data_IF_992617593074
#
_entry.id   IF_992617593074
#
_cell.length_a   1.000
_cell.length_b   1.000
_cell.length_c   1.000
_cell.angle_alpha   90.00
_cell.angle_beta   90.00
_cell.angle_gamma   90.00
#
_symmetry.space_group_name_H-M   'P 1'
#
loop_
_entity.id
_entity.type
_entity.pdbx_description
1 polymer ?
#
# COMPACT_ATOMS: atom_id res chain seq x y z
N UNK A 1 23.32 -14.45 -23.91
CA UNK A 1 21.99 -13.07 -24.00
C UNK A 1 20.63 -13.87 -24.73
N UNK A 2 19.91 -14.17 -24.37
CA UNK A 2 19.08 -14.96 -24.90
C UNK A 2 17.94 -13.71 -25.69
N UNK A 3 17.10 -13.93 -26.55
CA UNK A 3 16.50 -13.08 -27.55
C UNK A 3 15.15 -12.72 -26.92
N UNK A 4 15.03 -13.30 -26.41
CA UNK A 4 14.29 -12.76 -24.92
C UNK A 4 14.77 -11.61 -23.97
N UNK A 5 15.66 -12.16 -23.54
CA UNK A 5 16.68 -10.81 -22.90
C UNK A 5 16.60 -9.28 -23.64
N UNK A 6 17.32 -9.19 -24.64
CA UNK A 6 17.36 -8.36 -25.77
C UNK A 6 15.79 -7.70 -26.12
N UNK A 7 15.09 -8.11 -26.56
CA UNK A 7 13.29 -7.49 -26.60
C UNK A 7 13.06 -6.99 -25.32
N UNK A 8 13.02 -7.59 -23.98
CA UNK A 8 12.71 -6.99 -22.86
C UNK A 8 13.79 -5.61 -22.51
N UNK A 9 14.92 -5.57 -22.79
CA UNK A 9 15.98 -4.34 -22.54
C UNK A 9 14.94 -3.63 -23.39
N UNK A 10 14.91 -4.10 -25.05
CA UNK A 10 14.55 -3.08 -25.93
C UNK A 10 13.14 -2.36 -25.49
N UNK A 11 12.05 -3.18 -25.36
CA UNK A 11 11.19 -2.30 -24.93
C UNK A 11 11.33 -1.55 -23.48
N UNK A 12 12.43 -1.94 -22.16
CA UNK A 12 12.41 -0.78 -21.46
C UNK A 12 13.36 0.99 -22.05
N UNK A 13 14.03 0.52 -22.49
CA UNK A 13 14.40 1.35 -23.66
C UNK A 13 13.63 2.17 -24.49
N UNK A 14 12.84 1.63 -25.18
CA UNK A 14 11.68 2.44 -25.99
C UNK A 14 10.26 2.79 -25.19
N UNK A 15 10.36 2.21 -23.81
CA UNK A 15 9.13 3.12 -22.95
C UNK A 15 9.53 4.26 -21.92
N UNK A 16 11.02 4.25 -21.59
CA UNK A 16 11.85 5.74 -21.50
C UNK A 16 12.48 6.58 -22.12
N UNK A 17 12.42 6.16 -23.79
CA UNK A 17 12.30 7.02 -25.03
C UNK A 17 11.14 7.93 -24.83
N UNK A 18 9.98 6.89 -25.13
CA UNK A 18 8.60 7.28 -25.54
C UNK A 18 8.28 8.28 -24.12
N UNK A 19 8.73 7.83 -22.65
CA UNK A 19 8.01 8.83 -21.93
C UNK A 19 9.18 9.96 -21.72
N UNK A 20 9.87 9.72 -22.41
CA UNK A 20 10.97 11.86 -22.33
C UNK A 20 10.25 11.94 -23.77
N UNK A 21 9.59 11.29 -24.50
CA UNK A 21 9.26 12.51 -25.83
C UNK A 21 7.71 12.74 -25.37
N UNK A 22 7.28 12.13 -24.25
CA UNK A 22 6.05 12.38 -24.25
C UNK A 22 5.93 13.92 -23.10
N UNK A 23 6.89 13.89 -22.28
CA UNK A 23 6.85 14.83 -21.70
C UNK A 23 7.64 15.94 -21.96
N UNK A 24 8.32 16.16 -23.05
CA UNK A 24 8.95 17.31 -23.95
C UNK A 24 7.52 17.57 -25.26
N UNK A 25 6.66 16.70 -25.78
CA UNK A 25 5.40 16.45 -26.06
C UNK A 25 4.31 17.55 -25.94
N UNK A 26 4.20 17.25 -24.27
CA UNK A 26 3.39 17.64 -23.14
C UNK A 26 3.40 18.37 -22.11
N UNK A 27 4.13 19.85 -22.50
CA UNK A 27 4.93 20.76 -21.56
C UNK A 27 3.80 21.55 -20.60
N UNK A 28 2.64 21.94 -21.01
CA UNK A 28 1.83 22.31 -20.85
C UNK A 28 1.05 21.30 -19.21
N UNK A 29 0.85 20.35 -19.55
CA UNK A 29 0.67 19.34 -18.48
C UNK A 29 1.24 18.85 -17.52
N UNK A 30 2.95 18.93 -17.70
CA UNK A 30 3.80 19.28 -16.93
C UNK A 30 4.62 20.34 -16.52
N UNK A 31 4.16 21.56 -17.11
CA UNK A 31 5.16 22.75 -16.66
C UNK A 31 4.45 22.85 -15.08
N UNK A 32 3.29 22.97 -14.84
CA UNK A 32 2.90 23.19 -13.39
C UNK A 32 2.82 22.43 -12.70
N UNK A 33 3.54 20.87 -12.72
CA UNK A 33 3.83 19.53 -11.95
C UNK A 33 5.73 19.82 -12.16
N UNK A 34 6.31 20.28 -12.76
CA UNK A 34 7.68 20.07 -13.64
C UNK A 34 8.32 21.74 -13.15
N UNK A 35 7.79 22.23 -12.15
CA UNK A 35 8.57 23.40 -11.28
C UNK A 35 9.59 22.51 -10.93
N UNK A 36 10.92 21.87 -11.53
CA UNK A 36 11.78 20.93 -10.68
C UNK A 36 12.47 21.73 -9.62
N UNK A 37 11.51 21.66 -8.79
CA UNK A 37 12.01 21.90 -7.51
C UNK A 37 13.49 21.17 -7.03
N UNK A 38 14.67 22.13 -6.56
CA UNK A 38 16.13 21.37 -7.69
C UNK A 38 15.88 20.27 -6.04
N UNK A 39 16.01 19.59 -6.61
CA UNK A 39 16.35 17.95 -5.05
C UNK A 39 17.13 18.29 -4.16
N UNK A 40 18.20 19.36 -4.04
CA UNK A 40 18.94 19.92 -3.22
C UNK A 40 18.28 20.73 -2.26
N UNK A 41 17.33 21.94 -3.23
CA UNK A 41 16.53 22.88 -1.93
C UNK A 41 15.67 22.00 -1.13
N UNK A 42 15.18 20.77 -1.76
CA UNK A 42 14.08 19.82 -1.00
C UNK A 42 14.85 19.56 0.31
N UNK A 43 16.03 18.98 0.37
CA UNK A 43 17.22 18.22 0.96
C UNK A 43 17.91 19.55 2.30
N UNK A 44 18.01 21.04 1.57
CA UNK A 44 19.10 21.97 1.89
C UNK A 44 18.38 22.43 3.34
N UNK A 45 18.85 21.70 4.02
CA UNK A 45 18.68 22.10 6.09
C UNK A 45 19.34 23.77 5.80
N UNK A 46 18.65 24.70 5.01
CA UNK A 46 19.36 26.40 5.69
C UNK A 46 18.62 26.50 6.29
N UNK A 47 19.32 27.25 7.32
CA UNK A 47 19.20 27.42 8.48
C UNK A 47 17.72 27.42 9.55
N UNK A 48 17.58 26.27 10.62
CA UNK A 48 15.92 25.95 11.17
C UNK A 48 14.71 25.70 9.89
N UNK A 49 14.89 25.48 8.64
CA UNK A 49 13.35 26.07 7.47
C UNK A 49 13.43 24.25 7.26
N UNK A 50 13.30 23.59 7.80
CA UNK A 50 13.15 22.15 7.66
C UNK A 50 12.35 21.81 6.34
N UNK A 51 12.15 21.00 5.37
CA UNK A 51 10.74 20.91 4.32
C UNK A 51 9.55 20.76 5.24
N UNK A 52 8.87 21.33 4.71
CA UNK A 52 7.65 22.12 5.50
C UNK A 52 6.60 20.66 5.92
N UNK A 53 7.17 19.57 5.14
CA UNK A 53 6.19 18.36 4.94
C UNK A 53 6.86 17.16 6.17
N UNK A 54 8.29 16.87 5.59
CA UNK A 54 8.55 15.82 6.79
C UNK A 54 8.90 15.64 8.27
N UNK A 55 9.07 14.86 9.18
CA UNK A 55 9.53 14.55 9.97
C UNK A 55 11.24 15.20 9.95
N UNK A 56 11.51 15.68 11.58
CA UNK A 56 12.99 15.83 11.63
C UNK A 56 13.65 15.16 10.71
N UNK A 57 13.83 13.91 11.62
CA UNK A 57 14.30 12.61 11.18
C UNK A 57 15.01 12.46 9.73
N UNK A 58 13.94 13.18 8.78
CA UNK A 58 14.11 13.08 7.53
C UNK A 58 15.19 13.90 6.52
N UNK A 59 15.28 15.28 7.49
CA UNK A 59 16.20 15.97 7.30
C UNK A 59 17.52 15.33 7.33
N UNK A 60 17.90 15.15 9.04
CA UNK A 60 18.98 14.33 9.20
C UNK A 60 19.36 13.27 8.11
N UNK A 61 18.64 12.18 7.43
CA UNK A 61 18.49 11.21 6.82
C UNK A 61 19.44 11.50 5.54
N UNK A 62 18.69 13.20 4.83
CA UNK A 62 19.28 13.37 3.80
C UNK A 62 20.11 14.38 3.60
N UNK A 63 20.75 14.72 4.83
CA UNK A 63 21.85 15.61 4.48
C UNK A 63 23.71 15.09 3.80
N UNK A 64 23.73 13.73 3.62
CA UNK A 64 24.42 13.19 2.50
C UNK A 64 24.38 13.44 1.16
N UNK A 65 22.91 13.95 1.22
CA UNK A 65 22.32 14.15 -0.69
C UNK A 65 22.47 15.44 -0.89
N UNK A 66 22.74 16.38 -0.04
CA UNK A 66 23.34 18.04 -0.59
C UNK A 66 24.95 17.79 -0.64
N UNK A 67 26.03 17.00 -0.30
CA UNK A 67 26.63 17.06 -0.79
C UNK A 67 27.04 16.77 -2.17
N UNK A 68 26.21 16.33 -2.76
CA UNK A 68 26.46 15.72 -4.36
C UNK A 68 26.44 17.07 -5.35
N UNK A 69 26.92 17.39 -6.01
CA UNK A 69 26.35 18.10 -7.13
C UNK A 69 25.18 17.57 -8.23
N UNK A 70 24.37 18.40 -7.89
CA UNK A 70 22.75 18.53 -8.29
C UNK A 70 22.55 17.64 -9.52
N UNK A 71 23.53 17.47 -10.79
CA UNK A 71 23.41 16.78 -11.86
C UNK A 71 23.83 15.25 -11.75
N UNK A 72 24.54 15.15 -10.73
CA UNK A 72 24.84 13.73 -9.61
C UNK A 72 23.85 13.30 -8.93
N UNK A 73 23.75 13.90 -8.43
CA UNK A 73 22.31 13.49 -7.15
C UNK A 73 21.16 13.25 -8.11
N UNK A 74 20.50 14.13 -9.72
CA UNK A 74 19.60 14.27 -10.37
C UNK A 74 19.74 12.88 -11.02
N UNK A 75 20.64 12.56 -11.62
CA UNK A 75 21.06 11.24 -11.96
C UNK A 75 21.02 9.72 -11.00
N UNK A 76 21.58 9.95 -9.94
CA UNK A 76 21.82 8.88 -8.93
C UNK A 76 20.09 8.64 -8.69
N UNK A 77 19.07 9.95 -8.27
CA UNK A 77 17.82 10.00 -7.86
C UNK A 77 17.05 8.60 -8.95
N UNK A 78 17.37 9.30 -9.91
CA UNK A 78 16.74 8.35 -11.79
C UNK A 78 16.83 6.90 -11.11
N UNK A 79 18.02 6.99 -11.59
CA UNK A 79 18.24 5.72 -11.76
C UNK A 79 17.82 4.53 -10.68
N UNK A 80 18.34 4.89 -8.96
CA UNK A 80 17.42 4.78 -8.01
C UNK A 80 16.47 4.58 -7.79
N UNK A 81 15.26 5.17 -8.35
CA UNK A 81 14.16 5.06 -8.57
C UNK A 81 13.74 3.61 -9.86
N UNK A 82 14.60 4.09 -10.77
CA UNK A 82 14.21 3.17 -11.86
C UNK A 82 14.35 0.85 -10.93
N UNK A 83 15.48 1.68 -10.00
CA UNK A 83 15.90 0.23 -9.63
C UNK A 83 15.21 -0.24 -8.59
N UNK A 84 14.70 0.68 -8.07
CA UNK A 84 13.41 0.52 -6.59
C UNK A 84 12.49 -0.07 -7.35
N UNK A 85 12.04 0.16 -8.55
CA UNK A 85 10.90 0.04 -9.17
C UNK A 85 10.69 -1.32 -9.41
N UNK A 86 12.29 -1.88 -9.89
CA UNK A 86 12.61 -3.18 -9.94
C UNK A 86 12.23 -3.95 -8.74
N UNK A 87 12.61 -3.61 -7.79
CA UNK A 87 13.13 -4.42 -7.05
C UNK A 87 11.25 -4.27 -5.81
N UNK A 88 10.71 -3.13 -5.94
CA UNK A 88 9.28 -3.57 -5.42
C UNK A 88 8.23 -4.23 -6.61
N UNK A 89 8.50 -4.25 -7.75
CA UNK A 89 7.98 -5.27 -8.16
C UNK A 89 8.33 -6.68 -7.88
N UNK A 90 9.59 -6.86 -7.40
CA UNK A 90 9.58 -8.31 -6.74
C UNK A 90 9.45 -9.03 -5.71
N UNK A 91 9.45 -7.44 -4.70
CA UNK A 91 8.94 -7.77 -3.61
C UNK A 91 7.30 -8.21 -3.80
N UNK A 92 6.72 -7.22 -4.34
CA UNK A 92 5.36 -7.58 -4.66
C UNK A 92 5.24 -8.63 -5.37
N UNK A 93 5.42 -9.28 -6.01
CA UNK A 93 5.58 -10.44 -6.55
C UNK A 93 5.76 -11.61 -5.70
N UNK A 94 6.51 -11.72 -4.84
CA UNK A 94 7.23 -12.66 -3.50
C UNK A 94 6.27 -13.02 -2.99
N UNK A 95 5.64 -11.34 -1.85
CA UNK A 95 4.46 -11.22 -1.25
C UNK A 95 3.30 -11.61 -1.99
N UNK A 96 2.44 -11.22 -3.20
CA UNK A 96 1.37 -12.15 -3.75
C UNK A 96 1.64 -12.85 -3.38
N UNK A 97 2.20 -14.23 -4.06
CA UNK A 97 2.57 -15.58 -4.35
C UNK A 97 3.10 -16.36 -2.70
N UNK A 98 2.95 -15.83 -1.79
CA UNK A 98 3.26 -16.15 -0.75
C UNK A 98 2.21 -17.10 -0.18
N UNK A 99 2.59 -19.05 -0.27
CA UNK A 99 1.45 -19.83 0.47
C UNK A 99 1.50 -19.29 2.10
N UNK A 100 0.50 -18.91 2.49
CA UNK A 100 0.32 -19.79 4.00
C UNK A 100 0.94 -20.80 4.46
N UNK A 101 1.73 -20.34 5.56
CA UNK A 101 2.19 -21.35 6.08
C UNK A 101 1.12 -22.31 6.68
N UNK A 102 0.61 -23.63 6.29
CA UNK A 102 -0.43 -24.49 6.62
C UNK A 102 -0.08 -24.34 8.07
N UNK A 103 -0.67 -24.53 9.06
CA UNK A 103 -0.86 -24.87 10.59
C UNK A 103 -1.64 -26.27 10.47
N UNK A 104 -1.26 -27.17 10.22
CA UNK A 104 -2.13 -28.37 10.05
C UNK A 104 -1.15 -29.46 10.77
N UNK A 105 -1.70 -29.71 12.01
CA UNK A 105 -1.11 -31.27 12.57
C UNK A 105 -1.68 -32.16 12.26
N UNK A 106 -1.16 -32.29 11.15
CA UNK A 106 -1.16 -33.72 10.75
C UNK A 106 0.38 -34.01 9.80
N UNK A 107 1.45 -34.70 10.48
CA UNK A 107 2.76 -35.03 10.53
C UNK A 107 2.78 -35.84 9.01
N UNK A 108 2.64 -35.12 8.14
CA UNK A 108 3.49 -34.85 6.42
C UNK A 108 4.80 -34.25 6.66
N UNK A 109 6.14 -35.09 6.41
CA UNK A 109 7.45 -34.07 6.00
C UNK A 109 7.17 -33.33 5.64
N UNK A 110 7.96 -32.05 5.93
CA UNK A 110 7.98 -30.40 6.15
C UNK A 110 8.62 -30.19 4.25
N UNK A 111 7.46 -30.03 3.68
CA UNK A 111 7.68 -29.69 2.01
C UNK A 111 8.90 -29.00 1.58
N UNK A 112 9.85 -29.06 1.00
CA UNK A 112 10.67 -28.37 0.66
C UNK A 112 10.57 -27.05 0.38
N UNK A 113 10.97 -25.61 0.94
CA UNK A 113 10.84 -24.60 1.15
C UNK A 113 10.43 -23.92 -0.71
N UNK A 114 9.43 -23.94 -1.02
CA UNK A 114 8.62 -23.94 -2.42
C UNK A 114 10.06 -22.97 -2.84
N UNK A 115 10.64 -23.30 -3.88
CA UNK A 115 10.96 -22.10 -5.10
C UNK A 115 10.27 -20.57 -5.50
N UNK A 116 11.01 -19.80 -5.13
CA UNK A 116 9.73 -18.59 -5.52
C UNK A 116 9.60 -18.46 -6.79
N UNK A 117 7.76 -18.48 -6.68
CA UNK A 117 6.99 -18.75 -8.28
C UNK A 117 8.02 -17.67 -9.32
N UNK A 118 7.96 -18.32 -10.45
CA UNK A 118 9.25 -17.65 -11.33
C UNK A 118 7.69 -16.60 -11.97
N UNK A 119 8.46 -14.89 -11.66
CA UNK A 119 7.71 -13.95 -12.14
C UNK A 119 7.15 -14.08 -13.64
N UNK A 120 5.81 -14.54 -14.46
CA UNK A 120 5.69 -14.51 -15.86
C UNK A 120 5.85 -14.03 -16.86
N UNK A 121 6.29 -12.91 -16.56
CA UNK A 121 6.60 -11.85 -17.67
C UNK A 121 8.57 -11.29 -17.35
N UNK A 122 9.39 -11.07 -18.21
CA UNK A 122 10.61 -10.47 -17.86
C UNK A 122 10.91 -9.68 -17.14
N UNK A 123 10.83 -9.80 -16.25
CA UNK A 123 11.68 -8.36 -15.03
C UNK A 123 11.25 -6.70 -15.68
N UNK A 124 12.71 -6.59 -16.82
CA UNK A 124 12.57 -5.33 -17.96
C UNK A 124 10.91 -4.94 -18.59
N UNK A 125 10.37 -5.92 -18.80
CA UNK A 125 8.85 -5.77 -19.34
C UNK A 125 8.11 -5.21 -18.51
N UNK A 126 8.29 -5.54 -16.91
CA UNK A 126 7.42 -5.09 -16.19
C UNK A 126 7.65 -3.43 -15.49
N UNK A 127 9.34 -3.80 -15.50
CA UNK A 127 9.65 -2.21 -15.24
C UNK A 127 8.87 -1.07 -16.15
N UNK A 128 9.17 -2.06 -17.66
CA UNK A 128 9.05 -0.80 -18.55
C UNK A 128 7.50 -0.27 -18.45
N UNK A 129 6.32 -1.13 -18.45
CA UNK A 129 5.34 -0.98 -18.08
C UNK A 129 4.96 -0.40 -16.69
N UNK A 130 5.48 -0.86 -15.84
CA UNK A 130 5.62 0.16 -14.66
C UNK A 130 5.58 1.89 -14.38
N UNK A 131 6.84 1.95 -15.15
CA UNK A 131 7.10 3.68 -15.38
C UNK A 131 5.95 4.47 -16.13
N UNK A 132 5.03 3.74 -16.62
CA UNK A 132 3.89 4.31 -17.17
C UNK A 132 2.76 4.17 -16.08
N UNK A 133 2.42 3.68 -15.32
CA UNK A 133 1.95 4.02 -13.99
C UNK A 133 1.90 5.67 -13.68
N UNK A 134 1.44 6.28 -13.73
CA UNK A 134 1.50 7.54 -13.26
C UNK A 134 2.34 8.19 -11.88
N UNK A 135 1.74 6.90 -10.30
CA UNK A 135 2.24 7.41 -9.47
C UNK A 135 3.99 7.22 -9.22
N UNK A 136 4.18 6.45 -10.38
CA UNK A 136 5.90 5.68 -10.32
C UNK A 136 6.63 6.52 -11.05
N UNK A 137 6.15 7.27 -12.18
CA UNK A 137 6.16 7.84 -13.83
C UNK A 137 6.77 9.49 -12.50
N UNK A 138 5.75 9.71 -11.79
CA UNK A 138 5.92 11.19 -10.80
C UNK A 138 6.61 11.04 -9.90
N UNK A 139 7.65 9.71 -9.02
CA UNK A 139 8.22 9.60 -8.68
C UNK A 139 9.67 9.55 -8.98
N UNK A 140 9.63 8.74 -10.24
CA UNK A 140 11.18 8.80 -10.84
C UNK A 140 11.59 10.39 -11.77
N UNK A 141 10.36 11.66 -11.70
CA UNK A 141 10.45 12.10 -12.55
C UNK A 141 10.89 13.74 -11.31
N UNK A 142 10.43 13.41 -10.28
CA UNK A 142 10.36 14.28 -9.03
C UNK A 142 11.29 13.98 -8.39
N UNK A 143 12.13 12.77 -8.27
CA UNK A 143 13.18 12.45 -7.35
C UNK A 143 12.27 12.12 -5.88
N UNK A 144 11.05 11.48 -5.75
CA UNK A 144 10.68 10.95 -4.76
C UNK A 144 10.86 10.01 -4.07
N UNK A 145 10.73 9.83 -2.91
CA UNK A 145 11.31 8.85 -1.96
C UNK A 145 9.98 8.03 -1.74
N UNK A 146 8.81 7.89 -2.67
CA UNK A 146 7.64 6.73 -2.31
C UNK A 146 8.46 5.60 -2.72
N UNK A 147 9.08 5.15 -3.82
CA UNK A 147 9.47 3.77 -3.81
C UNK A 147 10.33 2.83 -2.92
N UNK A 148 11.35 4.04 -2.25
CA UNK A 148 12.25 3.53 -1.34
C UNK A 148 11.29 3.35 0.21
N UNK A 149 10.33 3.94 0.32
CA UNK A 149 9.38 3.42 1.56
C UNK A 149 8.62 2.31 1.42
N UNK A 150 8.14 2.22 0.35
CA UNK A 150 7.23 1.28 -0.08
C UNK A 150 7.74 -0.22 -0.35
N UNK A 151 9.20 -0.13 -0.69
CA UNK A 151 10.40 -0.92 -0.90
C UNK A 151 10.49 -1.35 0.81
N UNK A 152 10.92 -0.93 1.80
CA UNK A 152 11.09 -1.01 2.57
C UNK A 152 10.06 -1.78 3.76
N UNK A 153 8.99 -1.26 3.57
CA UNK A 153 7.50 -1.47 4.36
C UNK A 153 7.56 -2.91 3.78
N UNK A 154 7.69 -3.13 2.48
CA UNK A 154 7.27 -4.42 1.99
C UNK A 154 8.56 -5.72 2.24
N UNK A 155 9.34 -5.19 1.75
CA UNK A 155 10.73 -6.01 2.33
C UNK A 155 10.51 -6.73 4.30
N UNK A 156 10.47 -5.84 4.93
CA UNK A 156 10.06 -5.99 6.04
C UNK A 156 8.94 -7.03 6.47
N UNK A 157 8.22 -6.76 5.89
CA UNK A 157 6.94 -7.28 5.65
C UNK A 157 6.98 -8.99 5.18
N UNK A 158 8.05 -9.06 4.33
CA UNK A 158 8.11 -10.24 3.82
C UNK A 158 9.14 -11.05 3.85
N UNK A 159 9.55 -10.34 5.44
CA UNK A 159 10.89 -11.42 6.38
C UNK A 159 10.49 -12.41 6.84
N UNK A 160 10.77 -13.25 7.34
CA UNK A 160 10.69 -14.52 8.36
C UNK A 160 10.14 -14.10 9.35
N UNK A 161 8.84 -14.30 10.28
CA UNK A 161 7.95 -13.96 11.54
C UNK A 161 9.48 -13.89 12.93
N UNK A 162 10.35 -14.82 12.56
CA UNK A 162 11.32 -15.05 13.73
C UNK A 162 12.90 -14.28 13.02
N UNK A 163 12.42 -13.54 12.03
CA UNK A 163 13.82 -12.62 11.62
C UNK A 163 14.11 -11.78 13.16
N UNK A 164 15.56 -11.23 12.98
CA UNK A 164 16.01 -10.32 14.00
C UNK A 164 15.73 -9.24 13.84
N UNK A 165 14.99 -7.82 14.38
CA UNK A 165 14.95 -6.86 14.36
C UNK A 165 13.04 -6.49 13.03
N UNK A 166 12.40 -7.76 12.51
CA UNK A 166 11.41 -7.18 11.77
C UNK A 166 10.69 -6.08 12.01
N UNK A 167 10.21 -5.54 11.61
CA UNK A 167 9.12 -3.94 12.14
C UNK A 167 10.25 -2.83 11.92
N UNK A 168 11.56 -2.81 12.53
CA UNK A 168 12.36 -1.90 12.27
C UNK A 168 12.40 -1.14 11.05
N UNK A 169 12.39 -1.22 9.81
CA UNK A 169 12.52 -0.73 8.58
C UNK A 169 10.99 -0.30 8.13
N UNK A 170 10.23 -0.49 9.14
CA UNK A 170 8.74 0.23 8.83
C UNK A 170 8.46 1.22 9.86
N UNK A 171 9.16 1.60 11.18
CA UNK A 171 9.35 2.25 11.79
C UNK A 171 10.52 3.43 11.54
N UNK A 172 11.52 3.03 10.48
CA UNK A 172 12.18 4.12 9.58
C UNK A 172 11.62 4.89 9.02
N UNK A 173 10.43 3.74 8.18
CA UNK A 173 10.04 4.63 6.82
C UNK A 173 8.81 5.62 7.63
N UNK A 174 8.43 5.19 9.17
CA UNK A 174 7.11 5.98 9.70
C UNK A 174 8.04 7.28 9.94
N UNK A 175 9.43 7.25 10.53
CA UNK A 175 9.89 8.36 11.03
C UNK A 175 10.73 8.92 9.68
N UNK A 176 10.15 8.86 9.02
CA UNK A 176 10.63 9.87 7.37
C UNK A 176 9.26 10.84 6.82
N UNK A 177 8.44 9.38 7.21
CA UNK A 177 7.07 10.28 6.43
C UNK A 177 6.05 9.37 7.32
N UNK A 178 5.00 10.06 7.77
CA UNK A 178 4.32 9.49 8.63
C UNK A 178 2.91 8.79 8.23
N UNK A 179 3.05 8.52 7.12
CA UNK A 179 1.92 7.90 6.60
C UNK A 179 2.00 6.36 7.03
N UNK A 180 3.40 6.03 6.55
CA UNK A 180 3.60 4.31 6.94
C UNK A 180 3.54 4.29 8.80
N UNK A 181 3.20 4.68 9.61
CA UNK A 181 2.65 4.52 11.10
C UNK A 181 1.35 3.84 11.33
N UNK A 182 0.40 3.65 10.07
CA UNK A 182 -0.54 2.92 9.90
C UNK A 182 -0.42 1.69 10.02
N UNK A 183 0.79 1.20 9.42
CA UNK A 183 1.48 -0.17 9.27
C UNK A 183 1.69 -0.81 10.54
N UNK A 184 1.91 0.06 11.53
CA UNK A 184 2.53 0.05 12.94
C UNK A 184 1.16 -0.54 13.55
N UNK A 185 0.07 0.07 13.51
CA UNK A 185 -1.38 -0.27 14.04
C UNK A 185 -2.03 -1.82 12.97
N UNK A 186 -1.71 -1.76 12.08
CA UNK A 186 -2.36 -2.65 11.71
C UNK A 186 -1.45 -4.23 12.36
N UNK A 187 -0.45 -4.09 12.45
CA UNK A 187 0.86 -5.55 12.65
C UNK A 187 0.25 -5.60 14.26
N UNK A 188 0.17 -4.72 14.96
CA UNK A 188 -0.35 -4.39 16.50
C UNK A 188 -1.72 -5.35 16.37
N UNK A 189 -2.74 -4.91 15.33
CA UNK A 189 -4.22 -5.57 15.62
C UNK A 189 -4.04 -6.92 15.31
N UNK A 190 -3.62 -7.34 14.35
CA UNK A 190 -3.75 -8.71 14.03
C UNK A 190 -4.06 -9.91 14.98
N UNK A 191 -2.91 -9.74 16.31
CA UNK A 191 -3.31 -10.52 17.48
C UNK A 191 -2.19 -11.60 17.14
N UNK A 192 -1.26 -12.04 15.84
CA UNK A 192 -0.45 -13.07 16.04
C UNK A 192 0.58 -13.00 16.58
N UNK A 193 1.26 -13.29 17.59
CA UNK A 193 2.52 -12.75 17.88
C UNK A 193 4.11 -12.30 17.13
N UNK A 194 3.90 -13.22 16.33
CA UNK A 194 5.31 -12.95 15.04
C UNK A 194 4.80 -11.05 14.39
N UNK A 195 3.15 -11.05 14.06
CA UNK A 195 3.02 -9.82 13.98
C UNK A 195 3.18 -8.41 14.94
N UNK A 196 2.93 -9.13 15.77
CA UNK A 196 2.74 -7.53 17.25
C UNK A 196 3.93 -7.44 17.73
N UNK A 197 5.33 -8.56 17.87
CA UNK A 197 6.37 -8.35 18.01
C UNK A 197 6.92 -7.67 16.67
N UNK A 198 6.54 -7.57 15.15
CA UNK A 198 7.28 -6.62 14.65
C UNK A 198 6.81 -5.31 14.68
N UNK A 199 5.27 -5.06 14.95
CA UNK A 199 4.83 -3.93 15.24
C UNK A 199 5.43 -3.04 16.80
N UNK A 200 5.73 -3.79 18.21
CA UNK A 200 6.50 -3.17 18.58
C UNK A 200 7.23 -3.14 18.40
N UNK A 201 8.41 -3.53 17.11
CA UNK A 201 9.61 -3.11 16.97
C UNK A 201 9.93 -1.73 16.38
N UNK A 202 8.80 -1.90 15.50
CA UNK A 202 8.37 -0.75 14.44
C UNK A 202 7.95 0.49 15.22
N UNK A 203 7.21 0.40 16.31
CA UNK A 203 6.62 1.72 17.21
C UNK A 203 8.13 1.84 18.03
N UNK A 204 9.07 0.91 18.17
CA UNK A 204 10.19 1.78 18.90
C UNK A 204 10.88 2.06 17.83
N UNK A 205 11.13 1.85 16.89
CA UNK A 205 12.15 2.43 15.77
C UNK A 205 11.37 3.82 15.49
N UNK A 206 10.14 3.56 15.49
CA UNK A 206 9.68 5.23 14.92
C UNK A 206 10.33 5.86 16.38
N UNK A 207 9.87 5.50 17.74
CA UNK A 207 10.36 6.68 18.85
C UNK A 207 11.91 6.52 18.33
N UNK A 208 12.49 6.01 18.09
CA UNK A 208 14.29 5.97 18.37
C UNK A 208 14.41 7.11 17.12
N UNK A 209 13.67 7.24 15.70
CA UNK A 209 14.08 8.15 14.97
C UNK A 209 13.55 9.62 15.36
N UNK A 210 12.36 9.04 16.56
CA UNK A 210 12.32 10.72 16.80
C UNK A 210 13.07 11.25 18.02
N UNK A 211 13.79 10.59 18.64
CA UNK A 211 14.69 10.52 19.16
C UNK A 211 15.84 11.33 18.85
N UNK A 212 16.23 10.73 17.81
CA UNK A 212 17.15 10.98 17.11
C UNK A 212 17.36 12.85 16.88
N UNK A 213 16.04 12.91 16.25
CA UNK A 213 15.36 13.98 15.48
C UNK A 213 15.65 14.91 16.44
N UNK A 214 15.15 15.15 17.64
CA UNK A 214 14.67 15.53 18.60
C UNK A 214 16.46 15.62 19.71
N UNK A 215 17.30 15.07 19.24
CA UNK A 215 19.13 15.11 19.44
C UNK A 215 19.64 16.06 18.78
N UNK A 216 19.30 15.86 17.66
CA UNK A 216 20.32 16.62 16.75
C UNK A 216 19.46 17.75 16.36
N UNK A 217 18.05 18.22 16.50
CA UNK A 217 17.24 19.46 15.69
C UNK A 217 16.33 19.30 16.92
N UNK A 218 16.59 19.72 17.93
CA UNK A 218 15.63 19.58 18.71
C UNK A 218 14.67 20.74 18.84
N UNK A 219 14.75 22.28 18.75
CA UNK A 219 13.78 22.85 18.44
C UNK A 219 12.60 22.77 17.30
N UNK A 220 13.11 22.49 15.56
CA UNK A 220 12.46 21.88 15.03
C UNK A 220 11.73 20.67 15.42
N UNK A 221 12.20 19.96 16.27
CA UNK A 221 11.47 18.45 16.64
C UNK A 221 10.32 18.90 17.22
N UNK A 222 10.42 19.46 18.40
CA UNK A 222 9.30 20.33 19.53
C UNK A 222 8.52 21.02 18.17
N UNK A 223 8.82 21.99 17.42
CA UNK A 223 7.86 22.58 16.33
C UNK A 223 7.12 21.58 15.55
N UNK A 224 7.72 20.79 15.18
CA UNK A 224 7.18 19.76 14.37
C UNK A 224 6.26 18.55 15.03
N UNK A 225 6.26 18.23 16.13
CA UNK A 225 5.66 17.53 17.16
C UNK A 225 4.47 18.29 17.73
N UNK A 226 4.57 19.35 18.17
CA UNK A 226 3.68 19.77 19.02
C UNK A 226 2.56 20.98 18.24
N UNK A 227 3.32 21.48 17.30
CA UNK A 227 2.60 22.33 16.24
C UNK A 227 1.98 22.26 14.67
N UNK A 228 3.44 21.26 14.12
CA UNK A 228 3.51 21.23 12.51
C UNK A 228 2.51 20.13 12.13
N UNK A 229 2.91 18.81 13.00
CA UNK A 229 2.10 17.78 12.54
C UNK A 229 0.29 18.05 12.64
N UNK A 230 0.02 18.92 13.11
CA UNK A 230 -1.25 19.25 13.23
C UNK A 230 -2.10 20.35 11.60
N UNK A 231 -1.04 20.73 11.39
CA UNK A 231 -1.34 22.02 10.26
C UNK A 231 -1.60 21.11 9.19
N UNK A 232 -2.73 20.83 8.41
CA UNK A 232 -2.73 19.72 7.43
C UNK A 232 -2.56 20.44 5.87
N UNK A 233 -2.57 21.98 6.27
CA UNK A 233 -2.53 22.74 4.88
C UNK A 233 -1.59 23.35 4.36
N UNK A 234 -0.41 22.90 5.13
CA UNK A 234 1.20 23.10 5.26
C UNK A 234 2.21 22.14 3.82
N UNK A 235 1.51 21.54 3.65
CA UNK A 235 2.06 20.26 2.52
C UNK A 235 1.35 20.85 1.56
N UNK A 236 0.51 21.87 0.96
CA UNK A 236 0.02 22.19 -0.27
C UNK A 236 -1.66 22.46 -0.08
N UNK A 237 -2.09 23.00 -1.27
CA UNK A 237 -3.84 22.84 -0.90
C UNK A 237 -4.12 21.44 -0.92
N UNK A 238 -5.48 21.55 0.06
CA UNK A 238 -6.22 20.35 0.11
C UNK A 238 -6.95 20.42 -1.42
N UNK A 239 -7.75 21.35 -1.91
CA UNK A 239 -8.14 21.67 -2.98
C UNK A 239 -7.25 20.93 -4.35
N UNK A 240 -6.35 20.81 -4.07
CA UNK A 240 -5.17 20.49 -5.43
C UNK A 240 -5.90 19.10 -6.05
N UNK A 241 -6.16 19.28 -7.14
CA UNK A 241 -6.01 17.87 -7.94
C UNK A 241 -5.29 17.11 -8.09
N UNK A 242 -3.67 17.37 -7.41
CA UNK A 242 -2.33 16.03 -7.38
C UNK A 242 -2.65 15.94 -5.97
N UNK A 243 -3.76 16.41 -5.08
CA UNK A 243 -4.30 15.47 -3.65
C UNK A 243 -5.39 14.61 -4.19
N UNK A 244 -4.79 13.46 -4.13
CA UNK A 244 -5.67 11.91 -4.10
C UNK A 244 -5.83 11.56 -2.82
N UNK A 245 -6.24 12.32 -1.75
CA UNK A 245 -6.69 11.76 0.10
C UNK A 245 -8.46 12.25 -0.53
N UNK A 246 -8.56 11.69 0.99
CA UNK A 246 -9.96 11.91 1.21
C UNK A 246 -10.09 13.64 1.43
N UNK A 247 -9.34 14.03 1.78
CA UNK A 247 -9.55 15.65 2.55
C UNK A 247 -9.36 15.97 1.08
N UNK A 248 -8.47 15.96 -0.18
CA UNK A 248 -8.47 16.57 -1.52
C UNK A 248 -10.08 16.57 -2.15
N UNK A 249 -10.43 14.85 -2.15
CA UNK A 249 -11.92 14.15 -2.27
C UNK A 249 -12.96 15.74 -2.15
N UNK A 250 -13.41 15.42 -0.84
CA UNK A 250 -13.80 16.54 0.67
C UNK A 250 -14.05 17.99 0.04
N UNK A 251 -12.62 18.05 -0.05
CA UNK A 251 -12.45 19.63 -0.76
C UNK A 251 -12.98 20.28 -2.09
N UNK A 252 -12.39 19.55 -2.83
CA UNK A 252 -13.09 19.47 -4.46
C UNK A 252 -14.70 19.10 -4.31
N UNK A 253 -15.09 18.11 -3.53
CA UNK A 253 -17.12 17.94 -3.81
C UNK A 253 -17.71 18.78 -2.68
N UNK A 254 -17.23 20.02 -1.66
CA UNK A 254 -17.84 20.46 -0.90
C UNK A 254 -17.34 21.85 -1.30
N UNK A 255 -16.42 22.24 -2.49
CA UNK A 255 -16.22 23.56 -3.29
C UNK A 255 -15.79 24.62 -2.07
N UNK A 256 -14.61 23.92 -1.26
CA UNK A 256 -13.93 24.80 0.04
C UNK A 256 -12.88 24.07 0.25
N UNK A 257 -12.12 24.73 0.60
CA UNK A 257 -10.38 24.60 1.02
C UNK A 257 -10.42 23.90 2.24
N UNK A 258 -11.06 24.51 3.49
CA UNK A 258 -11.25 23.27 4.65
C UNK A 258 -12.24 22.89 4.78
N UNK A 259 -12.16 20.97 4.25
CA UNK A 259 -13.75 20.20 4.56
C UNK A 259 -14.19 19.93 5.79
N UNK A 260 -13.46 20.56 6.73
CA UNK A 260 -13.59 20.52 8.49
C UNK A 260 -14.17 18.83 8.90
N UNK A 261 -15.48 19.24 9.97
CA UNK A 261 -15.76 17.79 10.16
C UNK A 261 -15.81 16.58 9.75
N UNK A 262 -16.58 16.73 8.44
CA UNK A 262 -16.93 15.53 7.51
C UNK A 262 -15.98 14.81 7.24
N UNK A 263 -14.68 15.44 6.67
CA UNK A 263 -13.79 14.94 6.27
C UNK A 263 -13.22 13.98 7.68
N UNK A 264 -13.15 14.89 8.85
CA UNK A 264 -12.43 13.94 10.04
C UNK A 264 -13.18 13.01 10.19
N UNK A 265 -14.20 13.10 10.45
CA UNK A 265 -15.72 11.79 10.75
C UNK A 265 -15.21 10.61 9.23
N UNK A 266 -14.86 10.80 8.21
CA UNK A 266 -14.84 9.68 7.41
C UNK A 266 -13.40 9.58 7.59
N UNK A 267 -12.43 10.15 7.75
CA UNK A 267 -11.29 9.52 7.82
C UNK A 267 -11.18 8.98 9.28
N UNK A 268 -11.51 9.21 10.19
CA UNK A 268 -12.04 8.07 11.56
C UNK A 268 -12.60 6.82 11.31
N UNK A 269 -13.82 6.65 9.86
CA UNK A 269 -14.36 5.96 9.53
C UNK A 269 -13.66 4.42 8.95
N UNK A 270 -13.25 4.88 7.85
CA UNK A 270 -12.53 4.59 6.76
C UNK A 270 -11.17 4.26 7.74
N UNK A 271 -10.23 4.65 8.64
CA UNK A 271 -9.47 4.03 9.81
C UNK A 271 -9.73 2.64 10.22
N UNK A 272 -10.99 2.80 11.17
CA UNK A 272 -11.58 1.83 11.06
C UNK A 272 -11.76 0.41 10.72
N UNK A 273 -12.64 1.00 9.57
CA UNK A 273 -13.18 -0.02 8.54
C UNK A 273 -11.89 -0.87 7.99
N UNK A 274 -10.66 -0.12 7.67
CA UNK A 274 -9.62 -0.42 6.54
C UNK A 274 -8.52 -1.66 7.39
N UNK A 275 -8.57 -0.49 8.93
CA UNK A 275 -8.16 -1.53 9.82
C UNK A 275 -8.22 -3.10 10.16
N UNK A 276 -10.16 -3.28 10.52
CA UNK A 276 -10.23 -4.15 10.52
C UNK A 276 -10.80 -5.42 9.45
N UNK A 277 -10.64 -4.35 8.26
CA UNK A 277 -10.31 -5.07 6.55
C UNK A 277 -9.23 -6.09 6.73
N UNK A 278 -8.35 -5.48 7.14
CA UNK A 278 -6.73 -5.55 6.93
C UNK A 278 -6.40 -6.74 7.57
N UNK A 279 -6.76 -6.94 8.82
CA UNK A 279 -7.10 -7.82 9.74
C UNK A 279 -8.07 -8.98 9.88
N UNK A 280 -8.79 -8.16 9.15
CA UNK A 280 -9.69 -9.64 8.82
C UNK A 280 -9.27 -10.24 7.74
N UNK A 281 -8.23 -9.93 6.63
CA UNK A 281 -8.19 -10.77 5.53
C UNK A 281 -7.07 -11.68 6.16
N UNK A 282 -5.86 -11.33 7.11
CA UNK A 282 -5.14 -11.82 7.74
C UNK A 282 -5.35 -13.15 8.41
N UNK A 283 -6.50 -12.58 9.58
CA UNK A 283 -7.07 -14.22 10.31
C UNK A 283 -8.15 -15.12 9.17
N UNK A 284 -8.16 -14.91 7.66
CA UNK A 284 -9.12 -15.77 7.09
C UNK A 284 -7.82 -16.65 6.29
N UNK A 285 -7.98 -17.85 6.49
CA UNK A 285 -7.11 -18.33 5.53
C UNK A 285 -7.28 -18.13 4.10
N UNK A 286 -6.39 -17.90 3.69
CA UNK A 286 -6.03 -17.16 1.77
C UNK A 286 -6.24 -16.11 1.11
N UNK A 287 -6.80 -15.40 2.45
CA UNK A 287 -6.75 -13.83 2.43
C UNK A 287 -5.72 -12.87 2.30
N UNK A 288 -4.98 -13.53 3.54
CA UNK A 288 -3.65 -12.46 4.16
C UNK A 288 -3.04 -11.99 3.05
N UNK A 289 -3.11 -12.18 1.97
CA UNK A 289 -2.51 -10.58 0.89
C UNK A 289 -3.06 -9.60 0.32
N UNK A 290 -4.73 -9.54 0.97
CA UNK A 290 -5.15 -8.64 1.01
C UNK A 290 -5.20 -7.30 1.81
N UNK A 291 -4.03 -7.97 3.05
CA UNK A 291 -4.56 -6.80 4.13
C UNK A 291 -3.51 -5.66 3.97
N UNK A 292 -2.36 -6.24 3.60
CA UNK A 292 -1.34 -4.71 3.35
C UNK A 292 -1.69 -4.29 2.31
N UNK A 293 -2.60 -4.65 1.13
CA UNK A 293 -3.02 -3.00 -0.08
C UNK A 293 -4.02 -2.77 0.94
N UNK A 294 -5.30 -3.19 1.48
CA UNK A 294 -6.45 -2.75 2.57
C UNK A 294 -5.58 -1.61 3.23
N UNK A 295 -4.28 -1.67 3.98
CA UNK A 295 -3.86 -1.22 4.91
C UNK A 295 -3.20 0.37 3.80
N UNK A 296 -2.66 -0.09 3.27
CA UNK A 296 -1.77 1.16 2.22
C UNK A 296 -3.06 1.94 1.73
N UNK A 297 -4.11 1.16 0.97
CA UNK A 297 -5.27 2.35 0.59
C UNK A 297 -5.74 2.60 1.77
N UNK A 298 -6.24 2.43 3.01
CA UNK A 298 -6.11 3.34 4.52
C UNK A 298 -5.18 4.13 4.81
N UNK A 299 -4.04 4.40 4.36
CA UNK A 299 -3.38 5.05 5.03
C UNK A 299 -3.03 6.33 4.04
N UNK A 300 -3.29 6.00 2.92
CA UNK A 300 -2.96 7.17 1.36
C UNK A 300 -4.58 7.88 1.73
N UNK A 301 -5.58 6.84 2.11
CA UNK A 301 -7.10 8.17 2.23
C UNK A 301 -7.23 8.88 2.77
N UNK A 302 -6.93 8.78 3.90
CA UNK A 302 -6.65 9.06 5.40
C UNK A 302 -5.61 10.19 5.57
N UNK A 303 -4.71 10.09 5.00
CA UNK A 303 -3.61 11.51 5.05
C UNK A 303 -4.41 12.20 4.54
N UNK A 304 -4.09 13.57 4.96
CA UNK A 304 -4.74 15.14 4.68
C UNK A 304 -3.96 15.20 3.44
N UNK A 305 -2.54 14.87 3.20
CA UNK A 305 -2.12 14.97 1.88
C UNK A 305 -1.50 13.69 1.48
N UNK A 306 -2.24 13.52 0.22
CA UNK A 306 -1.59 12.20 -0.51
C UNK A 306 -1.21 12.71 -1.97
N UNK A 307 -0.26 13.00 -2.33
CA UNK A 307 -0.06 13.53 -3.70
C UNK A 307 0.39 12.26 -4.80
N UNK A 308 0.10 12.31 -5.37
CA UNK A 308 -0.28 11.23 -6.55
C UNK A 308 0.87 10.24 -7.05
N UNK A 309 2.23 10.79 -6.42
CA UNK A 309 3.11 10.11 -6.63
C UNK A 309 3.63 8.59 -5.08
N UNK A 310 2.45 9.00 -3.94
CA UNK A 310 2.55 8.31 -2.64
C UNK A 310 1.90 6.62 -3.19
N UNK A 311 0.75 7.13 -4.23
CA UNK A 311 0.27 5.62 -4.76
C UNK A 311 0.81 4.53 -5.51
N UNK A 312 2.04 4.69 -5.18
CA UNK A 312 3.09 3.36 -5.67
C UNK A 312 2.59 2.09 -5.36
N UNK A 313 1.69 2.06 -3.85
CA UNK A 313 1.21 0.87 -3.72
C UNK A 313 0.07 0.10 -5.04
N UNK A 314 0.22 1.17 -5.99
CA UNK A 314 -0.55 0.60 -6.94
C UNK A 314 0.39 -1.06 -7.27
N UNK A 315 1.55 -0.70 -7.49
CA UNK A 315 1.99 -1.79 -7.67
C UNK A 315 2.12 -3.12 -6.95
N UNK A 316 2.36 -3.09 -5.41
CA UNK A 316 1.72 -4.28 -4.78
C UNK A 316 0.51 -5.03 -5.10
N UNK A 317 -0.69 -3.97 -5.24
CA UNK A 317 -2.57 -4.07 -5.67
C UNK A 317 -2.22 -5.08 -6.89
N UNK A 318 -1.43 -4.31 -8.06
CA UNK A 318 -1.51 -5.21 -9.13
C UNK A 318 -1.15 -6.23 -8.86
N UNK A 319 0.16 -6.52 -8.52
CA UNK A 319 0.93 -8.02 -8.26
C UNK A 319 -0.11 -9.00 -7.35
N UNK A 320 -0.81 -8.65 -6.36
CA UNK A 320 -1.87 -9.30 -5.93
C UNK A 320 -3.00 -9.82 -6.74
N UNK A 321 -3.66 -8.64 -7.47
CA UNK A 321 -4.85 -8.80 -8.70
C UNK A 321 -4.28 -10.10 -9.82
N UNK A 322 -3.01 -9.66 -10.03
CA UNK A 322 -2.20 -10.73 -11.13
C UNK A 322 -1.97 -12.17 -10.25
N UNK A 323 -1.62 -12.36 -9.15
CA UNK A 323 -1.30 -13.41 -8.68
C UNK A 323 -2.98 -14.39 -7.99
N UNK A 324 -3.81 -13.36 -8.74
CA UNK A 324 -5.31 -14.11 -8.07
C UNK A 324 -5.92 -14.94 -9.05
N UNK A 325 -5.11 -14.61 -10.57
CA UNK A 325 -5.71 -14.78 -11.71
C UNK A 325 -6.58 -13.34 -12.44
N UNK A 326 -6.79 -12.41 -11.41
CA UNK A 326 -8.26 -11.48 -11.56
C UNK A 326 -7.23 -10.47 -12.82
N UNK A 327 -6.99 -10.79 -14.11
CA UNK A 327 -6.25 -9.84 -15.22
C UNK A 327 -7.44 -8.94 -15.36
N UNK A 328 -8.31 -9.36 -15.49
CA UNK A 328 -9.43 -8.05 -15.98
C UNK A 328 -9.43 -7.17 -15.11
N UNK A 329 -9.30 -7.31 -13.48
CA UNK A 329 -9.14 -6.20 -12.70
C UNK A 329 -8.06 -5.64 -12.70
N UNK A 330 -7.18 -6.35 -13.00
CA UNK A 330 -6.00 -5.48 -12.74
C UNK A 330 -5.51 -4.89 -14.01
N UNK A 331 -6.03 -5.08 -15.43
CA UNK A 331 -6.03 -3.78 -16.32
C UNK A 331 -6.61 -2.73 -16.44
N UNK A 332 -7.61 -2.72 -15.37
CA UNK A 332 -8.85 -1.85 -15.46
C UNK A 332 -8.17 -0.61 -14.21
N UNK A 333 -7.71 -1.69 -13.14
CA UNK A 333 -6.81 -0.77 -11.70
C UNK A 333 -5.24 -0.08 -12.71
N UNK A 334 -4.68 -0.95 -13.58
CA UNK A 334 -3.70 -0.31 -14.47
C UNK A 334 -4.18 1.12 -15.31
N UNK A 335 -5.10 0.69 -15.88
CA UNK A 335 -5.48 1.83 -16.68
C UNK A 335 -5.69 3.07 -15.99
N UNK A 336 -6.46 3.01 -14.99
CA UNK A 336 -6.64 3.92 -13.65
C UNK A 336 -5.42 4.86 -13.31
N UNK A 337 -4.58 4.55 -12.71
CA UNK A 337 -3.03 4.44 -12.54
C UNK A 337 -2.30 5.16 -13.65
N UNK A 338 -2.95 4.64 -14.84
CA UNK A 338 -2.16 5.32 -15.92
C UNK A 338 -2.86 6.44 -16.89
N UNK A 339 -3.89 6.62 -16.85
CA UNK A 339 -5.07 7.59 -17.77
C UNK A 339 -4.77 8.82 -17.14
N UNK A 340 -4.26 9.39 -15.98
CA UNK A 340 -3.69 10.57 -15.51
C UNK A 340 -4.94 11.53 -15.84
N UNK A 341 -6.45 11.00 -15.38
CA UNK A 341 -7.37 11.93 -15.49
C UNK A 341 -7.42 13.25 -14.90
N UNK A 342 -6.93 13.13 -13.90
CA UNK A 342 -6.97 14.73 -12.94
C UNK A 342 -6.01 16.01 -13.24
N UNK A 343 -4.97 15.18 -14.19
CA UNK A 343 -4.37 16.90 -15.30
C UNK A 343 -5.52 17.10 -16.23
N UNK A 344 -6.68 16.86 -16.73
CA UNK A 344 -7.82 16.89 -17.91
C UNK A 344 -8.42 17.76 -17.24
N UNK A 345 -8.56 18.51 -15.77
CA UNK A 345 -8.88 19.63 -15.26
C UNK A 345 -8.64 20.43 -15.00
N UNK A 346 -9.05 21.73 -14.99
CA UNK A 346 -8.58 23.00 -14.79
C UNK A 346 -7.61 23.01 -12.98
N UNK A 347 -6.24 23.92 -13.03
CA UNK A 347 -5.76 23.96 -12.02
C UNK A 347 -5.10 24.83 -11.47
N UNK A 348 -5.82 25.95 -12.07
CA UNK A 348 -5.51 27.36 -11.96
C UNK A 348 -6.38 28.07 -10.66
N UNK A 349 -5.54 28.73 -9.45
CA UNK A 349 -6.35 29.29 -8.60
C UNK A 349 -7.38 28.27 -7.83
N UNK A 350 -8.38 28.96 -7.64
CA UNK A 350 -9.94 28.76 -7.50
C UNK A 350 -10.88 27.82 -8.00
N UNK A 351 -10.48 27.54 -9.26
CA UNK A 351 -10.84 27.01 -10.34
C UNK A 351 -11.05 24.88 -9.86
N UNK A 352 -10.30 24.67 -9.14
CA UNK A 352 -10.31 23.20 -8.66
C UNK A 352 -11.64 23.06 -7.80
N UNK A 353 -11.85 24.47 -7.09
CA UNK A 353 -13.02 24.55 -6.38
C UNK A 353 -14.17 24.64 -7.02
N UNK A 354 -14.15 24.83 -8.64
CA UNK A 354 -15.33 25.16 -9.14
C UNK A 354 -15.68 23.75 -10.10
N UNK A 355 -15.04 22.62 -9.68
CA UNK A 355 -15.16 21.94 -10.44
C UNK A 355 -16.67 21.12 -10.26
N UNK A 356 -17.24 21.09 -11.80
CA UNK A 356 -18.71 20.46 -12.33
C UNK A 356 -18.48 18.89 -11.48
N UNK A 357 -19.32 18.13 -11.50
CA UNK A 357 -19.16 16.87 -10.80
C UNK A 357 -18.41 15.19 -11.68
N UNK A 358 -19.02 15.56 -12.94
CA UNK A 358 -17.93 14.96 -14.09
C UNK A 358 -16.50 14.78 -13.63
N UNK A 359 -16.21 16.36 -13.62
CA UNK A 359 -14.78 16.92 -13.52
C UNK A 359 -14.40 16.38 -11.71
N UNK A 360 -15.01 16.25 -10.96
CA UNK A 360 -14.83 15.95 -9.49
C UNK A 360 -14.34 14.28 -9.79
N UNK A 361 -15.34 13.62 -10.80
CA UNK A 361 -14.96 12.44 -10.69
C UNK A 361 -13.61 12.07 -11.55
N UNK A 362 -13.30 12.79 -12.67
CA UNK A 362 -11.75 12.71 -12.95
C UNK A 362 -10.72 13.24 -12.22
N UNK A 363 -11.18 14.48 -11.40
CA UNK A 363 -10.05 14.74 -10.23
C UNK A 363 -9.73 13.70 -9.07
N UNK A 364 -10.48 12.70 -9.22
CA UNK A 364 -10.42 12.19 -7.79
C UNK A 364 -10.27 10.61 -7.96
N UNK A 365 -9.56 10.12 -8.99
CA UNK A 365 -10.07 8.80 -9.45
C UNK A 365 -9.19 7.44 -9.01
N UNK A 366 -7.64 8.11 -7.72
CA UNK A 366 -7.38 6.97 -6.93
C UNK A 366 -8.34 6.90 -5.68
N UNK A 367 -8.69 8.14 -5.15
CA UNK A 367 -9.32 7.80 -3.70
C UNK A 367 -10.62 7.17 -4.08
N UNK A 368 -11.31 7.48 -5.53
CA UNK A 368 -12.98 6.38 -5.52
C UNK A 368 -11.97 5.07 -5.95
N UNK A 369 -11.06 4.80 -6.54
CA UNK A 369 -10.51 3.29 -6.63
C UNK A 369 -10.58 2.62 -5.67
N UNK A 370 -10.13 3.42 -4.32
CA UNK A 370 -9.52 3.27 -2.97
C UNK A 370 -10.33 2.61 -2.53
N UNK A 371 -11.44 3.58 -2.31
CA UNK A 371 -13.04 3.37 -1.91
C UNK A 371 -13.58 2.07 -2.55
N UNK A 372 -13.77 2.39 -3.83
CA UNK A 372 -14.57 0.94 -4.31
C UNK A 372 -13.18 -0.72 -4.15
N UNK A 373 -11.92 -0.49 -3.82
CA UNK A 373 -11.09 -1.54 -3.36
C UNK A 373 -11.66 -2.40 -2.25
N UNK A 374 -11.88 -1.40 -1.39
CA UNK A 374 -12.00 -1.50 0.27
C UNK A 374 -13.57 -1.84 0.56
N UNK A 375 -14.86 -0.86 -0.59
CA UNK A 375 -16.02 -1.62 -0.27
C UNK A 375 -16.42 -3.30 -0.86
N UNK A 376 -15.33 -3.72 -1.71
CA UNK A 376 -15.28 -4.68 -2.47
C UNK A 376 -14.65 -5.66 -1.57
N UNK A 377 -13.79 -5.68 -0.51
CA UNK A 377 -13.14 -6.27 0.50
C UNK A 377 -14.46 -6.41 1.35
N UNK A 378 -15.17 -5.31 1.77
CA UNK A 378 -16.33 -5.16 2.68
C UNK A 378 -17.18 -6.44 2.05
N UNK A 379 -17.59 -6.24 1.42
CA UNK A 379 -18.90 -6.94 0.55
C UNK A 379 -18.22 -8.75 0.59
N UNK A 380 -17.15 -8.66 -0.13
CA UNK A 380 -16.45 -10.00 0.46
C UNK A 380 -16.48 -10.87 1.90
N UNK A 381 -16.16 -10.11 2.45
CA UNK A 381 -16.28 -10.15 4.09
C UNK A 381 -17.47 -10.37 4.46
N UNK A 382 -18.53 -9.80 4.35
CA UNK A 382 -19.86 -9.94 4.56
C UNK A 382 -20.30 -11.34 3.90
N UNK A 383 -20.35 -11.12 2.44
CA UNK A 383 -20.98 -12.91 1.73
C UNK A 383 -20.01 -14.12 1.96
N UNK A 384 -18.63 -14.06 2.78
CA UNK A 384 -18.62 -15.11 3.58
C UNK A 384 -18.93 -15.28 4.90
N UNK A 385 -19.23 -14.40 5.72
CA UNK A 385 -19.66 -14.66 7.15
C UNK A 385 -20.98 -15.30 7.24
N UNK A 386 -21.98 -14.75 6.06
CA UNK A 386 -23.23 -15.44 5.46
C UNK A 386 -23.28 -16.60 4.97
N UNK A 387 -22.41 -17.36 4.59
CA UNK A 387 -22.25 -18.44 4.09
C UNK A 387 -21.83 -19.56 5.06
N UNK A 388 -20.99 -18.87 5.86
CA UNK A 388 -20.60 -19.90 7.32
C UNK A 388 -21.55 -20.17 8.11
N UNK A 389 -22.21 -19.24 8.26
CA UNK A 389 -23.56 -19.03 9.36
C UNK A 389 -24.36 -20.30 8.50
N UNK A 390 -25.17 -20.03 6.98
CA UNK A 390 -25.96 -20.82 6.43
C UNK A 390 -25.38 -22.23 6.65
N UNK A 391 -24.11 -22.44 6.88
CA UNK A 391 -23.80 -23.80 6.47
C UNK A 391 -23.92 -24.48 8.04
N UNK A 392 -23.33 -23.34 9.15
CA UNK A 392 -23.61 -24.08 10.71
C UNK A 392 -25.40 -24.09 10.98
N UNK A 393 -25.93 -23.40 10.45
CA UNK A 393 -27.28 -23.65 10.17
C UNK A 393 -27.90 -25.19 9.77
N UNK A 394 -27.32 -25.25 9.01
CA UNK A 394 -27.49 -26.85 7.71
C UNK A 394 -27.24 -27.63 8.57
N UNK A 395 -25.92 -27.60 9.03
CA UNK A 395 -25.37 -28.90 9.87
C UNK A 395 -26.06 -28.79 11.59
N UNK A 396 -26.00 -28.13 12.03
CA UNK A 396 -26.78 -28.17 12.95
C UNK A 396 -28.17 -28.80 13.17
N UNK A 397 -29.16 -28.81 12.16
CA UNK A 397 -30.49 -29.12 11.87
C UNK A 397 -30.14 -30.20 11.35
N UNK A 398 -29.13 -30.86 10.19
CA UNK A 398 -28.86 -32.35 10.08
C UNK A 398 -28.89 -33.13 11.61
N UNK A 399 -27.39 -32.52 12.43
CA UNK A 399 -27.55 -33.17 13.78
C UNK A 399 -28.55 -33.28 14.58
N UNK A 400 -29.69 -32.74 14.32
CA UNK A 400 -30.67 -32.60 15.23
C UNK A 400 -31.90 -33.42 14.26
N UNK A 401 -31.89 -34.14 13.19
CA UNK A 401 -32.31 -35.16 12.86
C UNK A 401 -31.94 -36.80 13.96
N UNK A 402 -32.60 -36.84 14.85
CA UNK A 402 -31.95 -38.00 15.57
C UNK A 402 -31.79 -39.24 14.30
N UNK A 403 -30.85 -40.29 14.82
CA UNK A 403 -30.74 -41.53 14.11
C UNK A 403 -32.18 -42.47 14.28
N UNK A 404 -32.74 -43.09 13.36
CA UNK A 404 -33.77 -44.02 13.75
C UNK A 404 -33.77 -44.88 14.37
N UNK A 405 -34.24 -45.39 15.59
CA UNK A 405 -33.44 -46.58 16.71
C UNK A 405 -33.23 -47.64 15.56
N UNK A 406 -32.48 -47.89 15.56
CA UNK A 406 -31.86 -49.59 14.53
C UNK A 406 -32.84 -50.37 15.58
N UNK A 407 -33.24 -51.55 14.42
CA UNK A 407 -34.44 -52.57 14.82
C UNK A 407 -33.63 -53.71 15.54
N UNK A 408 -34.48 -53.39 16.75
CA UNK A 408 -33.88 -54.39 17.60
C UNK A 408 -33.91 -56.04 17.11
N UNK A 409 -32.60 -56.57 16.54
CA UNK A 409 -32.92 -58.04 16.20
C UNK A 409 -33.54 -59.24 17.41
N UNK A 410 -34.40 -59.81 17.00
CA UNK A 410 -35.02 -60.69 17.87
C UNK A 410 -33.87 -61.51 18.85
N UNK A 411 -33.64 -61.74 20.05
CA UNK A 411 -32.71 -62.48 20.54
C UNK A 411 -33.10 -63.83 20.09
N UNK A 412 -32.32 -64.39 19.80
CA UNK A 412 -31.93 -66.21 19.42
C UNK A 412 -31.98 -66.62 20.93
N UNK A 413 -33.09 -67.87 20.80
CA UNK A 413 -32.83 -68.40 21.98
C UNK A 413 -32.46 -69.51 21.50
N UNK A 414 -30.92 -69.13 22.23
CA UNK A 414 -30.03 -71.01 22.09
C UNK A 414 -30.63 -71.83 23.61
N UNK A 415 -32.07 -72.72 23.53
CA UNK A 415 -32.19 -73.29 24.39
C UNK A 415 -31.18 -74.54 24.08
N UNK A 416 -29.83 -74.60 24.79
CA UNK A 416 -29.23 -75.79 25.16
C UNK A 416 -29.95 -77.05 25.78
N UNK A 417 -29.99 -77.94 25.11
CA UNK A 417 -30.64 -79.66 25.37
C UNK A 417 -29.24 -80.01 25.96
N UNK A 418 -29.56 -80.43 27.30
CA UNK A 418 -28.34 -80.97 27.98
C UNK A 418 -29.10 -82.27 27.56
N UNK A 419 -28.03 -83.35 27.15
CA UNK A 419 -28.77 -84.77 27.38
C UNK A 419 -26.63 -85.62 27.63
N UNK A 420 -26.50 -86.03 28.93
CA UNK A 420 -25.95 -87.17 28.87
C UNK A 420 -24.44 -87.35 28.25
#
# INVERSE_FOLDING_TARGET
VTVRSLLAVGALALSLTALTAFTALCPAQYALIAQPIPVAERFAVTEWRLPATSPPFAAILFVPATWLPVATLKAVVVVGNVLLLALLIRLSWRFATRRPAMTTATAAAPAPATAPVPVPVPLPVLVAAGLWLEPVFRTVLHGEISLALACLILWDLTRPDHALGKGFAIGIAAGVELTPALFIAYLLLTGRPGDVRAGLTALASLIGTMLLGALVLPRSSLDFWTLRVFETSRPGEASSADNQSLQGLFARALHTPEPGVGWAAACVVITFAGLWLARRAVVRAGHGKWGVPAIALTALLVSPVSWSHHWVWCVPLLAVLLAEGRWRTAAVVALVFSARTFLLVPHEGWAELQLSWWQQVLASPYPLLALAVLAALAYAAYRHHHRHRRRRTAVGQLAAVRPLPLPQLPASNSSASTMR
#
